data_IF_401749855384
#
_entry.id   IF_401749855384
#
_cell.length_a   1.000
_cell.length_b   1.000
_cell.length_c   1.000
_cell.angle_alpha   90.00
_cell.angle_beta   90.00
_cell.angle_gamma   90.00
#
_symmetry.space_group_name_H-M   'P 1'
#
loop_
_entity.id
_entity.type
_entity.pdbx_description
1 polymer ?
#
# COMPACT_ATOMS: atom_id res chain seq x y z
N UNK A 1 -4.71 -12.65 -0.41
CA UNK A 1 -3.18 -12.83 -0.60
C UNK A 1 -2.09 -11.75 0.60
N UNK A 2 -1.34 -12.79 1.56
CA UNK A 2 -0.64 -11.93 1.97
C UNK A 2 0.41 -10.87 1.33
N UNK A 3 -0.68 -9.91 1.12
CA UNK A 3 0.10 -9.04 0.00
C UNK A 3 -0.10 -7.80 1.11
N UNK A 4 -0.46 -7.41 2.01
CA UNK A 4 -0.57 -6.38 2.76
C UNK A 4 0.46 -6.34 3.85
N UNK A 5 1.27 -7.56 3.97
CA UNK A 5 2.05 -7.76 5.09
C UNK A 5 3.12 -7.55 3.92
N UNK A 6 3.43 -7.43 2.53
CA UNK A 6 4.70 -7.04 1.85
C UNK A 6 4.60 -5.45 1.80
N UNK A 7 3.60 -5.36 1.55
CA UNK A 7 3.33 -3.64 1.25
C UNK A 7 3.75 -2.78 2.74
N UNK A 8 2.91 -3.38 3.76
CA UNK A 8 3.51 -2.96 5.42
C UNK A 8 5.11 -3.05 5.54
N UNK A 9 5.91 -4.36 4.92
CA UNK A 9 7.06 -4.21 5.13
C UNK A 9 8.09 -3.28 4.25
N UNK A 10 7.60 -3.21 3.56
CA UNK A 10 8.38 -2.66 2.05
C UNK A 10 7.83 -1.14 2.69
N UNK A 11 6.89 -0.40 2.53
CA UNK A 11 6.48 0.61 3.21
C UNK A 11 7.40 1.31 4.36
N UNK A 12 7.18 0.52 5.62
CA UNK A 12 8.02 0.54 6.36
C UNK A 12 9.40 0.86 6.13
N UNK A 13 9.89 -0.14 5.63
CA UNK A 13 11.44 0.03 5.17
C UNK A 13 12.09 1.15 4.66
N UNK A 14 11.13 1.42 3.37
CA UNK A 14 11.26 2.92 2.41
C UNK A 14 10.86 3.95 3.84
N UNK A 15 9.85 4.28 4.04
CA UNK A 15 9.97 5.24 5.35
C UNK A 15 11.14 5.27 5.71
N UNK A 16 11.76 4.35 6.68
CA UNK A 16 12.54 4.72 7.66
C UNK A 16 13.75 4.83 6.98
N UNK A 17 14.62 4.14 5.54
CA UNK A 17 15.30 4.89 4.80
C UNK A 17 15.36 6.42 4.54
N UNK A 18 14.26 6.83 3.96
CA UNK A 18 13.96 7.82 3.05
C UNK A 18 13.50 9.26 4.62
N UNK A 19 13.14 8.61 5.86
CA UNK A 19 12.74 9.39 6.91
C UNK A 19 11.29 10.24 6.58
N UNK A 20 10.67 9.35 5.93
CA UNK A 20 9.31 10.02 5.43
C UNK A 20 8.44 9.47 6.55
N UNK A 21 7.07 10.47 6.30
CA UNK A 21 6.32 10.80 7.52
C UNK A 21 5.29 9.35 7.51
N UNK A 22 4.81 9.42 8.83
CA UNK A 22 3.51 7.96 8.69
C UNK A 22 2.48 7.82 7.89
N UNK A 23 2.11 9.27 7.30
CA UNK A 23 1.25 9.23 6.12
C UNK A 23 2.01 8.24 5.17
N UNK A 24 3.10 7.89 4.56
CA UNK A 24 3.70 7.46 3.71
C UNK A 24 3.28 6.07 3.74
N UNK A 25 3.49 5.35 5.08
CA UNK A 25 3.21 3.77 5.38
C UNK A 25 1.45 3.80 5.25
N UNK A 26 0.76 4.89 5.76
CA UNK A 26 -0.97 4.51 5.78
C UNK A 26 -1.08 4.57 4.10
N UNK A 27 -0.44 5.38 3.31
CA UNK A 27 -0.59 5.64 1.89
C UNK A 27 -0.23 3.84 1.38
N UNK A 28 0.81 3.34 1.55
CA UNK A 28 1.11 2.04 1.15
C UNK A 28 0.39 1.18 1.49
N UNK A 29 -0.55 1.09 2.40
CA UNK A 29 -1.69 0.11 2.87
C UNK A 29 -3.21 0.39 2.30
N UNK A 30 -3.26 2.17 1.53
CA UNK A 30 -4.73 2.43 1.43
C UNK A 30 -5.14 1.91 0.71
N UNK A 31 -4.88 1.23 -0.37
CA UNK A 31 -5.90 0.52 -1.38
C UNK A 31 -6.40 -0.37 -1.16
N UNK A 32 -5.66 -1.44 -0.40
CA UNK A 32 -6.20 -2.84 0.50
C UNK A 32 -7.52 -2.43 1.38
N UNK A 33 -6.96 -1.34 2.09
CA UNK A 33 -7.72 -0.97 3.25
C UNK A 33 -9.55 -0.60 2.71
N UNK A 34 -9.34 0.42 1.44
CA UNK A 34 -10.46 0.43 0.76
C UNK A 34 -10.96 -0.18 -0.28
N UNK A 35 -10.52 -1.21 -0.12
CA UNK A 35 -10.70 -2.41 -1.24
C UNK A 35 -11.53 -3.74 -0.68
N UNK A 36 -10.22 -4.42 0.27
CA UNK A 36 -10.65 -6.16 0.99
C UNK A 36 -11.54 -5.94 1.83
N UNK A 37 -11.60 -5.27 2.79
CA UNK A 37 -12.50 -5.54 3.84
C UNK A 37 -13.98 -5.78 3.38
N UNK A 38 -14.10 -4.71 2.27
CA UNK A 38 -15.59 -5.04 1.38
C UNK A 38 -15.80 -5.84 0.46
N UNK A 39 -14.64 -6.38 -0.15
CA UNK A 39 -14.82 -7.43 -1.07
C UNK A 39 -14.70 -9.11 -0.33
N UNK A 40 -13.91 -9.31 0.92
CA UNK A 40 -13.84 -10.06 2.06
C UNK A 40 -15.35 -10.45 2.28
N UNK A 41 -15.94 -9.73 3.26
CA UNK A 41 -17.17 -9.33 3.32
C UNK A 41 -18.55 -9.79 2.42
N UNK A 42 -18.49 -9.19 1.56
CA UNK A 42 -19.25 -8.95 0.24
C UNK A 42 -18.74 -8.95 -1.18
N UNK A 43 -18.57 -10.39 -1.54
CA UNK A 43 -17.43 -10.26 -3.32
C UNK A 43 -18.47 -9.71 -4.26
N UNK A 44 -19.55 -9.71 -3.96
CA UNK A 44 -20.11 -8.75 -5.61
C UNK A 44 -19.87 -7.21 -5.17
N UNK A 45 -19.13 -6.68 -4.32
CA UNK A 45 -18.87 -5.30 -3.86
C UNK A 45 -17.39 -4.78 -5.01
N UNK A 46 -17.01 -5.85 -5.46
CA UNK A 46 -15.73 -5.42 -6.01
C UNK A 46 -16.19 -4.38 -7.32
N UNK A 47 -16.80 -4.66 -8.17
CA UNK A 47 -17.26 -3.52 -9.24
C UNK A 47 -17.15 -1.70 -8.69
N UNK A 48 -17.97 -2.05 -7.44
CA UNK A 48 -18.05 -1.07 -6.40
C UNK A 48 -16.76 -0.52 -6.15
N UNK A 49 -15.84 -1.24 -5.29
CA UNK A 49 -14.33 -0.64 -4.89
C UNK A 49 -13.26 -0.47 -5.89
N UNK A 50 -13.33 -1.64 -6.88
CA UNK A 50 -12.31 -1.46 -7.84
C UNK A 50 -12.11 -0.11 -8.42
N UNK A 51 -12.72 0.36 -8.65
CA UNK A 51 -12.13 2.00 -8.86
C UNK A 51 -11.56 2.87 -7.82
N UNK A 52 -11.60 2.42 -6.63
CA UNK A 52 -10.83 2.96 -5.48
C UNK A 52 -9.27 2.38 -5.28
N UNK A 53 -8.93 1.79 -6.05
CA UNK A 53 -7.96 0.78 -6.19
C UNK A 53 -7.51 1.18 -7.58
N UNK A 54 -7.20 2.29 -8.20
CA UNK A 54 -7.19 2.42 -9.65
C UNK A 54 -6.38 3.84 -8.89
N UNK A 55 -5.49 4.78 -9.95
CA UNK A 55 -4.29 6.06 -9.85
C UNK A 55 -5.32 6.85 -9.55
N UNK A 56 -6.51 6.86 -10.61
CA UNK A 56 -7.52 8.31 -10.20
C UNK A 56 -7.96 7.87 -8.89
N UNK A 57 -8.88 6.87 -8.34
CA UNK A 57 -9.73 6.70 -7.35
C UNK A 57 -8.73 6.99 -5.96
N UNK A 58 -7.38 6.53 -6.10
CA UNK A 58 -6.63 6.69 -5.27
C UNK A 58 -5.93 8.27 -4.81
N UNK A 59 -6.03 8.57 -5.83
CA UNK A 59 -5.35 10.56 -5.93
C UNK A 59 -6.62 10.75 -5.52
N UNK A 60 -7.69 11.13 -5.63
CA UNK A 60 -8.91 11.52 -5.39
C UNK A 60 -8.94 11.03 -3.88
N UNK A 61 -9.02 9.80 -3.38
CA UNK A 61 -9.17 9.57 -1.58
C UNK A 61 -8.04 10.27 -1.09
N UNK A 62 -6.56 9.91 -1.74
CA UNK A 62 -5.59 10.97 -1.00
C UNK A 62 -5.87 12.06 -0.70
N UNK A 63 -6.30 13.13 -1.84
CA UNK A 63 -6.75 14.87 -1.61
C UNK A 63 -7.95 14.60 -0.43
N UNK A 64 -9.04 13.68 -0.55
CA UNK A 64 -9.75 13.63 0.46
C UNK A 64 -9.79 13.57 1.85
N UNK A 65 -8.77 12.61 2.36
CA UNK A 65 -7.58 12.69 3.25
C UNK A 65 -7.04 13.70 3.86
N UNK A 66 -6.48 14.61 2.66
CA UNK A 66 -5.51 15.32 3.34
C UNK A 66 -6.65 16.87 3.01
N UNK A 67 -7.27 17.05 2.87
CA UNK A 67 -8.87 17.73 2.91
C UNK A 67 -9.24 17.62 4.38
N UNK A 68 -9.16 16.68 5.14
CA UNK A 68 -9.41 16.75 6.43
C UNK A 68 -8.15 17.35 7.11
N UNK A 69 -7.22 17.87 6.67
CA UNK A 69 -6.20 18.33 7.65
C UNK A 69 -5.99 20.21 7.46
N UNK A 70 -5.16 20.62 8.17
CA UNK A 70 -5.05 22.11 8.33
C UNK A 70 -4.41 22.30 7.31
N UNK A 71 -4.57 23.59 6.47
CA UNK A 71 -3.56 24.04 5.44
C UNK A 71 -2.17 23.76 5.01
N UNK A 72 -1.43 24.39 6.54
CA UNK A 72 -0.36 23.94 6.91
C UNK A 72 0.38 22.53 6.49
N UNK A 73 -0.32 21.71 6.65
CA UNK A 73 0.43 20.28 6.04
C UNK A 73 -0.67 19.38 5.62
N UNK A 74 -1.41 20.27 4.70
CA UNK A 74 -2.53 19.37 3.87
C UNK A 74 -1.32 18.99 2.67
N UNK A 75 -0.63 19.91 2.19
CA UNK A 75 0.01 19.23 0.93
C UNK A 75 1.00 18.17 1.34
N UNK A 76 1.75 18.01 2.59
CA UNK A 76 2.65 16.90 2.78
C UNK A 76 2.20 15.95 2.96
N UNK A 77 0.96 15.76 3.42
CA UNK A 77 -0.31 14.91 3.85
C UNK A 77 -0.56 13.72 2.34
N UNK A 78 -0.67 14.97 1.61
CA UNK A 78 -1.18 14.41 -0.03
C UNK A 78 -0.10 13.78 -0.55
N UNK A 79 1.02 14.64 -0.37
CA UNK A 79 2.34 13.69 -1.75
C UNK A 79 2.76 12.45 -0.82
N UNK A 80 2.48 12.61 0.90
CA UNK A 80 3.00 11.66 1.46
C UNK A 80 2.57 10.08 0.76
N UNK A 81 0.46 10.51 1.68
CA UNK A 81 -0.10 8.96 0.88
C UNK A 81 -0.10 8.88 -0.22
N UNK A 82 -0.49 9.64 -1.36
CA UNK A 82 0.38 9.19 -3.28
C UNK A 82 1.23 8.87 -3.47
N UNK A 83 2.70 9.07 -2.65
CA UNK A 83 3.83 8.78 -2.85
C UNK A 83 3.67 6.72 -2.22
N UNK A 84 2.75 6.75 -0.89
CA UNK A 84 3.10 5.48 -0.61
C UNK A 84 1.79 4.58 -1.45
N UNK A 85 0.54 5.38 -1.89
CA UNK A 85 -0.31 4.54 -2.37
C UNK A 85 0.28 4.30 -4.09
N UNK A 86 1.45 4.93 -4.54
CA UNK A 86 2.00 4.75 -5.77
C UNK A 86 3.05 3.92 -5.39
N UNK A 87 3.88 3.53 -4.34
CA UNK A 87 4.77 2.30 -4.44
C UNK A 87 3.38 1.01 -3.95
N UNK A 88 2.70 0.93 -3.91
CA UNK A 88 1.55 0.13 -3.56
C UNK A 88 1.29 -0.31 -4.91
N UNK A 89 1.01 0.13 -5.79
CA UNK A 89 0.56 0.14 -7.12
C UNK A 89 1.65 -0.45 -7.76
N UNK A 90 2.89 0.19 -7.41
CA UNK A 90 4.12 -0.51 -8.06
C UNK A 90 4.18 -1.33 -7.56
N UNK A 91 4.16 -2.21 -6.69
CA UNK A 91 4.53 -3.35 -6.08
C UNK A 91 3.28 -4.12 -6.46
N UNK A 92 2.21 -4.25 -6.80
CA UNK A 92 1.42 -4.78 -7.00
C UNK A 92 1.21 -5.25 -8.68
N UNK A 93 1.48 -4.32 -9.54
CA UNK A 93 1.83 -4.63 -10.81
C UNK A 93 3.01 -5.79 -11.15
N UNK A 94 4.08 -6.18 -10.42
CA UNK A 94 4.57 -6.91 -10.10
C UNK A 94 4.21 -8.63 -10.21
N UNK A 95 3.09 -8.68 -9.48
CA UNK A 95 2.21 -10.06 -9.42
C UNK A 95 1.36 -10.24 -10.30
N UNK A 96 0.83 -11.78 -10.70
CA UNK A 96 0.24 -12.21 -11.40
C UNK A 96 -1.02 -12.17 -10.90
N UNK A 97 -2.44 -11.99 -11.24
CA UNK A 97 -3.43 -11.52 -10.50
C UNK A 97 -4.40 -12.94 -11.27
N UNK A 98 -5.02 -14.07 -10.38
CA UNK A 98 -6.26 -15.04 -11.06
C UNK A 98 -7.24 -14.39 -11.65
N UNK A 99 -7.75 -13.31 -11.16
CA UNK A 99 -8.94 -12.79 -11.55
C UNK A 99 -8.63 -10.95 -11.71
N UNK A 100 -8.41 -10.40 -13.03
CA UNK A 100 -8.61 -8.61 -13.43
C UNK A 100 -7.17 -8.48 -12.50
N UNK A 101 -6.34 -7.52 -13.90
CA UNK A 101 -5.16 -6.61 -13.13
C UNK A 101 -5.20 -5.33 -13.01
N UNK A 102 -4.32 -4.61 -13.21
CA UNK A 102 -4.31 -3.17 -12.85
C UNK A 102 -4.88 -2.36 -13.73
N UNK A 103 -5.79 -1.67 -13.27
CA UNK A 103 -6.76 -0.58 -14.23
C UNK A 103 -5.76 0.45 -14.23
N UNK A 104 -4.46 1.01 -14.70
CA UNK A 104 -3.73 1.89 -14.57
C UNK A 104 -4.65 3.17 -15.26
N UNK A 105 -5.27 2.90 -15.92
CA UNK A 105 -5.91 3.51 -17.35
C UNK A 105 -7.51 4.57 -17.01
N UNK A 106 -7.88 3.51 -16.34
CA UNK A 106 -9.28 3.88 -15.48
C UNK A 106 -9.59 5.50 -15.49
N UNK A 107 -10.62 5.85 -15.68
CA UNK A 107 -11.77 5.40 -16.41
C UNK A 107 -11.90 5.97 -17.65
N UNK A 108 -10.49 6.15 -18.25
CA UNK A 108 -11.01 6.11 -19.54
C UNK A 108 -10.62 5.17 -20.35
N UNK A 109 -9.97 3.65 -19.74
CA UNK A 109 -9.76 2.53 -20.35
C UNK A 109 -9.91 1.48 -19.11
N UNK A 110 -10.58 0.74 -19.61
CA UNK A 110 -10.38 -0.82 -19.03
C UNK A 110 -9.82 -1.84 -19.05
N UNK A 111 -8.44 -1.51 -20.20
CA UNK A 111 -7.35 -2.35 -19.83
C UNK A 111 -6.71 -2.26 -18.60
N UNK A 112 -6.43 -3.65 -18.44
CA UNK A 112 -5.64 -4.21 -16.93
C UNK A 112 -4.20 -4.31 -17.35
N UNK A 113 -3.24 -4.26 -16.30
CA UNK A 113 -1.82 -4.38 -16.90
C UNK A 113 -0.97 -4.63 -15.37
N UNK A 114 -0.55 -5.80 -15.86
CA UNK A 114 0.73 -6.50 -15.27
C UNK A 114 1.69 -6.93 -15.83
N UNK A 115 2.98 -6.98 -14.75
CA UNK A 115 4.28 -7.47 -15.56
C UNK A 115 4.20 -9.23 -14.91
N UNK A 116 3.55 -9.42 -14.31
CA UNK A 116 3.38 -11.00 -14.02
C UNK A 116 4.58 -11.98 -13.59
N UNK A 117 5.78 -10.91 -12.13
CA UNK A 117 6.73 -11.22 -11.87
C UNK A 117 6.79 -12.27 -10.92
N UNK A 118 5.63 -12.14 -10.02
CA UNK A 118 5.36 -12.74 -9.00
C UNK A 118 4.31 -13.33 -8.78
N UNK A 119 4.22 -15.01 -8.61
CA UNK A 119 3.05 -15.65 -8.71
C UNK A 119 2.20 -15.16 -7.47
N UNK A 120 1.26 -15.12 -7.34
CA UNK A 120 0.13 -14.59 -6.63
C UNK A 120 1.00 -15.84 -4.73
N UNK A 121 0.93 -16.89 -5.11
CA UNK A 121 0.94 -18.02 -3.84
C UNK A 121 2.54 -17.88 -3.49
N UNK A 122 3.46 -16.69 -4.27
CA UNK A 122 4.59 -17.05 -3.60
C UNK A 122 4.54 -15.83 -2.22
N UNK A 123 4.10 -14.89 -2.98
CA UNK A 123 3.84 -14.42 -1.29
C UNK A 123 3.27 -14.83 0.13
N UNK A 124 2.51 -16.19 -0.14
CA UNK A 124 2.45 -17.12 1.25
C UNK A 124 3.83 -17.71 1.27
N UNK A 125 4.84 -18.31 0.50
CA UNK A 125 5.82 -19.52 0.76
C UNK A 125 6.85 -17.83 1.86
N UNK A 126 6.83 -16.59 1.03
CA UNK A 126 7.72 -15.80 1.52
C UNK A 126 7.40 -15.04 3.08
N UNK A 127 6.47 -15.84 3.07
CA UNK A 127 5.59 -15.61 4.76
C UNK A 127 6.67 -15.48 5.73
N UNK A 128 7.23 -16.72 5.83
CA UNK A 128 8.36 -16.43 6.73
C UNK A 128 9.83 -16.00 6.78
N UNK A 129 10.10 -15.80 5.63
CA UNK A 129 10.95 -14.24 5.58
C UNK A 129 10.52 -12.58 5.86
N UNK A 130 9.29 -12.59 5.47
CA UNK A 130 8.78 -11.33 5.76
C UNK A 130 8.77 -11.03 7.61
N UNK A 131 8.58 -12.30 7.85
CA UNK A 131 8.07 -12.35 9.44
C UNK A 131 9.53 -11.85 9.86
N UNK A 132 10.70 -12.96 9.69
CA UNK A 132 11.92 -12.66 10.30
C UNK A 132 12.45 -11.00 9.46
N UNK A 133 12.31 -10.49 8.79
CA UNK A 133 12.41 -9.04 8.44
C UNK A 133 11.89 -8.37 8.69
N UNK A 134 10.57 -8.26 9.43
CA UNK A 134 9.92 -7.66 10.37
C UNK A 134 10.01 -7.84 11.48
N UNK A 135 10.15 -8.86 12.00
CA UNK A 135 11.03 -9.24 13.65
C UNK A 135 12.33 -8.39 13.66
N UNK A 136 13.23 -8.35 12.86
CA UNK A 136 14.86 -7.59 12.90
C UNK A 136 14.51 -6.49 12.90
N UNK A 137 13.89 -5.74 11.75
CA UNK A 137 13.36 -4.17 11.83
C UNK A 137 12.75 -3.91 13.42
N UNK A 138 11.80 -4.53 14.00
CA UNK A 138 11.20 -4.26 15.33
C UNK A 138 12.00 -4.53 16.21
N UNK A 139 12.90 -5.79 16.36
CA UNK A 139 13.68 -5.24 17.44
C UNK A 139 15.25 -4.13 17.22
N UNK A 140 15.54 -3.91 15.79
CA UNK A 140 16.33 -2.65 15.48
C UNK A 140 15.65 -1.54 16.01
N UNK A 141 14.99 -1.23 15.84
CA UNK A 141 13.81 -0.32 16.52
C UNK A 141 13.87 -0.50 17.95
N UNK A 142 13.39 -1.23 18.93
CA UNK A 142 13.40 -1.22 19.62
C UNK A 142 15.27 -0.70 20.39
N UNK A 143 15.96 -1.33 19.82
CA UNK A 143 16.94 -0.81 20.41
C UNK A 143 17.77 0.76 20.00
N UNK A 144 17.04 0.92 19.17
CA UNK A 144 17.67 2.48 18.95
C UNK A 144 16.64 3.46 19.80
N UNK A 145 15.72 3.28 20.41
CA UNK A 145 14.93 3.45 21.11
C UNK A 145 15.42 3.65 22.67
N UNK A 146 16.02 2.15 22.70
CA UNK A 146 16.35 2.28 24.35
C UNK A 146 18.29 3.54 24.73
N UNK A 147 18.64 3.44 23.53
CA UNK A 147 19.79 4.14 23.45
C UNK A 147 19.74 5.75 23.24
N UNK A 148 18.27 5.82 22.96
CA UNK A 148 18.12 7.46 23.13
C UNK A 148 17.25 8.03 24.66
N UNK A 149 17.02 6.94 25.26
CA UNK A 149 16.77 7.64 26.22
C UNK A 149 17.62 7.52 27.91
N UNK A 150 18.66 7.16 27.26
CA UNK A 150 19.63 6.74 28.58
C UNK A 150 21.06 7.45 28.08
#
# INVERSE_FOLDING_TARGET
MPDLVTHVIAGYGLQRGFRLTPWFLIGAILPDILTRPFTIVWPGSFWWTMPLHTPVGLTLFCAAIAFLHRPGIRASVFLNLGAGAFLHVVLDLFQAHLAGSYYLFFPFSWHSVEIDLIWPETSLYLLPLWAVIGLWLAVKHFRQRMKAEG
#
